data_IF_700278560876
#
_entry.id   IF_700278560876
#
_cell.length_a   1.000
_cell.length_b   1.000
_cell.length_c   1.000
_cell.angle_alpha   90.00
_cell.angle_beta   90.00
_cell.angle_gamma   90.00
#
_symmetry.space_group_name_H-M   'P 1'
#
loop_
_entity.id
_entity.type
_entity.pdbx_description
1 polymer ?
#
# COMPACT_ATOMS: atom_id res chain seq x y z
N UNK A 1 38.69 15.22 19.21
CA UNK A 1 38.52 15.85 18.20
C UNK A 1 38.57 17.21 18.26
N UNK A 2 39.57 17.84 17.86
CA UNK A 2 39.99 19.89 17.89
C UNK A 2 38.47 20.12 17.08
N UNK A 3 37.52 20.69 17.61
CA UNK A 3 36.38 21.39 17.17
C UNK A 3 36.72 21.92 15.48
N UNK A 4 38.16 22.27 15.86
CA UNK A 4 38.54 22.86 14.19
C UNK A 4 38.64 22.35 13.26
N UNK A 5 39.43 21.10 13.55
CA UNK A 5 39.71 19.84 12.94
C UNK A 5 38.40 19.44 12.51
N UNK A 6 36.98 19.10 12.61
CA UNK A 6 36.05 18.64 12.81
C UNK A 6 35.21 19.39 11.73
N UNK A 7 35.21 21.01 11.79
CA UNK A 7 34.57 22.08 10.86
C UNK A 7 35.12 21.74 9.85
N UNK A 8 37.04 21.66 9.65
CA UNK A 8 37.20 21.80 8.08
C UNK A 8 37.23 20.23 7.50
N UNK A 9 37.22 19.38 8.28
CA UNK A 9 36.22 17.68 7.19
C UNK A 9 34.98 18.06 6.92
N UNK A 10 34.12 18.53 7.67
CA UNK A 10 32.87 18.14 7.18
C UNK A 10 32.25 19.49 6.66
N UNK A 11 33.67 20.63 6.34
CA UNK A 11 32.69 21.84 5.81
C UNK A 11 31.89 22.21 4.67
N UNK A 12 32.32 20.93 3.83
CA UNK A 12 31.27 21.01 2.84
C UNK A 12 29.54 20.30 2.95
N UNK A 13 29.44 19.50 3.69
CA UNK A 13 28.49 18.56 4.35
C UNK A 13 27.65 19.91 4.90
N UNK A 14 28.46 20.36 5.79
CA UNK A 14 27.88 21.69 6.57
C UNK A 14 26.80 22.59 5.91
N UNK A 15 27.83 23.18 5.13
CA UNK A 15 27.14 23.84 3.84
C UNK A 15 26.26 23.67 3.57
N UNK A 16 26.12 22.52 2.82
CA UNK A 16 24.93 21.81 1.78
C UNK A 16 23.59 22.13 3.02
N UNK A 17 24.03 21.40 4.18
CA UNK A 17 23.24 21.28 5.30
C UNK A 17 22.38 22.90 5.97
N UNK A 18 23.24 23.99 5.79
CA UNK A 18 22.74 25.06 6.03
C UNK A 18 22.08 25.66 5.07
N UNK A 19 22.31 25.44 3.63
CA UNK A 19 21.36 25.82 2.55
C UNK A 19 20.08 25.23 2.16
N UNK A 20 20.15 23.72 2.90
CA UNK A 20 18.83 23.36 2.99
C UNK A 20 17.87 23.70 4.04
N UNK A 21 18.28 23.92 4.85
CA UNK A 21 17.57 24.42 6.51
C UNK A 21 17.37 26.07 6.02
N UNK A 22 17.98 26.65 5.46
CA UNK A 22 18.12 27.94 5.34
C UNK A 22 17.19 27.97 4.02
N UNK A 23 17.15 27.84 3.42
CA UNK A 23 16.20 27.53 2.10
C UNK A 23 14.56 27.31 2.09
N UNK A 24 14.87 26.55 2.86
CA UNK A 24 13.69 25.73 3.37
C UNK A 24 12.94 26.28 4.50
N UNK A 25 13.51 27.42 5.70
CA UNK A 25 13.23 28.07 6.30
C UNK A 25 12.64 29.89 4.97
N UNK A 26 13.02 29.89 4.33
CA UNK A 26 13.07 30.80 3.29
C UNK A 26 11.24 30.49 3.02
N UNK A 27 11.63 29.77 2.19
CA UNK A 27 10.55 28.92 1.66
C UNK A 27 8.69 28.74 2.30
N UNK A 28 9.48 28.57 3.30
CA UNK A 28 8.18 28.52 4.69
C UNK A 28 7.78 29.96 5.07
N UNK A 29 8.21 31.04 5.13
CA UNK A 29 8.48 32.58 5.37
C UNK A 29 7.34 32.97 4.38
N UNK A 30 7.94 32.56 3.10
CA UNK A 30 6.47 33.09 2.22
C UNK A 30 5.39 32.57 1.75
N UNK A 31 5.53 30.99 2.26
CA UNK A 31 4.20 30.69 1.64
C UNK A 31 3.10 29.39 2.77
N UNK A 32 3.87 29.98 4.14
CA UNK A 32 2.83 29.73 5.72
C UNK A 32 2.88 27.95 5.20
N UNK A 33 2.32 27.39 6.35
CA UNK A 33 1.86 25.67 6.38
C UNK A 33 0.27 25.86 5.48
N UNK A 34 0.82 25.61 4.44
CA UNK A 34 -0.61 24.35 3.51
C UNK A 34 -0.13 22.92 3.85
N UNK A 35 -1.13 22.14 3.76
CA UNK A 35 -1.39 21.10 3.28
C UNK A 35 -0.42 20.44 2.26
N UNK A 36 -0.36 21.13 1.51
CA UNK A 36 0.66 20.99 0.15
C UNK A 36 1.88 21.14 0.08
N UNK A 37 2.31 21.69 1.44
CA UNK A 37 3.84 21.70 1.41
C UNK A 37 4.82 21.19 1.90
N UNK A 38 4.55 19.54 1.13
CA UNK A 38 5.29 18.46 1.48
C UNK A 38 6.96 18.45 1.16
N UNK A 39 7.07 18.94 0.21
CA UNK A 39 8.48 19.61 -0.63
C UNK A 39 9.33 20.12 0.43
N UNK A 40 8.68 21.18 1.33
CA UNK A 40 9.38 22.08 2.70
C UNK A 40 9.53 20.96 3.56
N UNK A 41 9.18 19.95 4.10
CA UNK A 41 9.34 19.60 4.93
C UNK A 41 10.22 18.29 4.79
N UNK A 42 10.24 17.67 3.68
CA UNK A 42 11.27 17.01 2.83
C UNK A 42 12.91 17.30 2.80
N UNK A 43 12.87 18.74 2.09
CA UNK A 43 14.04 19.47 2.67
C UNK A 43 14.44 19.78 3.25
N UNK A 44 14.22 20.27 4.32
CA UNK A 44 14.25 20.42 5.46
C UNK A 44 14.67 19.24 6.74
N UNK A 45 13.96 18.08 6.66
CA UNK A 45 14.46 16.95 7.20
C UNK A 45 15.78 16.38 6.03
N UNK A 46 15.93 16.44 5.49
CA UNK A 46 17.30 16.49 4.26
C UNK A 46 18.52 17.19 5.50
N UNK A 47 18.40 18.31 5.37
CA UNK A 47 18.97 19.15 5.96
C UNK A 47 19.21 18.94 7.45
N UNK A 48 18.62 18.93 8.15
CA UNK A 48 18.65 18.29 9.51
C UNK A 48 19.25 17.11 9.55
N UNK A 49 19.35 15.91 8.87
CA UNK A 49 19.45 14.66 8.39
C UNK A 49 21.26 14.59 8.44
N UNK A 50 21.34 15.45 7.17
CA UNK A 50 22.94 15.96 6.70
C UNK A 50 23.58 16.79 8.11
N UNK A 51 23.09 17.23 8.59
CA UNK A 51 23.76 18.06 10.02
C UNK A 51 23.71 17.10 10.72
N UNK A 52 22.97 16.40 10.83
CA UNK A 52 23.28 15.85 12.62
C UNK A 52 24.23 14.53 11.86
N UNK A 53 24.27 13.71 10.79
CA UNK A 53 25.69 13.10 10.67
C UNK A 53 26.88 13.41 10.54
N UNK A 54 26.86 14.62 10.32
CA UNK A 54 28.37 15.44 10.61
C UNK A 54 28.60 16.14 12.54
N UNK A 55 27.68 14.90 13.11
CA UNK A 55 28.07 15.41 14.87
C UNK A 55 29.50 15.11 15.11
N UNK A 56 29.67 15.20 15.92
CA UNK A 56 31.20 14.67 16.71
C UNK A 56 30.57 13.43 17.91
N UNK A 57 31.13 12.52 17.84
CA UNK A 57 30.95 11.19 18.64
C UNK A 57 30.86 11.74 19.99
N UNK A 58 29.90 12.14 20.74
CA UNK A 58 29.78 12.59 22.33
C UNK A 58 28.61 11.97 22.41
N UNK A 59 28.19 11.45 23.70
CA UNK A 59 27.01 10.52 24.17
C UNK A 59 25.83 11.36 24.02
N UNK A 60 25.84 12.54 24.40
CA UNK A 60 24.88 13.60 24.20
C UNK A 60 24.31 13.50 22.61
N UNK A 61 25.26 13.90 22.17
CA UNK A 61 24.92 14.15 20.43
C UNK A 61 24.53 12.80 19.71
N UNK A 62 25.26 11.43 20.22
CA UNK A 62 25.11 10.25 19.66
C UNK A 62 23.28 9.82 20.20
N UNK A 63 22.69 10.55 21.13
CA UNK A 63 21.62 10.37 21.08
C UNK A 63 20.92 10.80 20.04
N UNK A 64 21.02 11.90 19.96
CA UNK A 64 20.31 12.96 19.03
C UNK A 64 20.42 12.67 17.37
N UNK A 65 21.32 12.21 17.22
CA UNK A 65 21.62 10.68 15.45
C UNK A 65 20.86 10.12 15.91
N UNK A 66 20.56 8.89 16.87
CA UNK A 66 20.12 7.95 16.96
C UNK A 66 18.52 8.47 16.73
N UNK A 67 17.97 9.64 17.30
CA UNK A 67 15.95 9.87 17.38
C UNK A 67 16.08 10.04 15.66
N UNK A 68 17.17 10.89 15.38
CA UNK A 68 16.63 11.43 13.71
C UNK A 68 17.01 10.41 12.72
N UNK A 69 17.44 9.57 13.21
CA UNK A 69 18.26 8.55 12.36
C UNK A 69 16.92 7.03 11.99
N UNK A 70 16.13 7.59 13.63
CA UNK A 70 15.26 6.35 13.98
C UNK A 70 14.15 6.08 12.23
N UNK A 71 13.72 7.69 11.95
CA UNK A 71 12.61 7.65 10.84
C UNK A 71 13.41 7.14 9.84
N UNK A 72 14.78 6.83 9.10
CA UNK A 72 15.56 6.61 8.19
C UNK A 72 15.96 5.04 8.31
N UNK A 73 15.96 4.81 9.24
CA UNK A 73 16.49 3.25 9.46
C UNK A 73 14.73 2.33 9.39
N UNK A 74 13.71 3.23 10.24
CA UNK A 74 12.53 2.39 9.61
C UNK A 74 12.34 2.18 8.21
N UNK A 75 12.77 3.40 7.55
CA UNK A 75 12.52 3.87 5.96
C UNK A 75 13.45 2.69 5.22
N UNK A 76 14.54 2.21 5.78
CA UNK A 76 15.58 0.97 5.01
C UNK A 76 14.97 -0.09 5.57
N UNK A 77 14.07 -0.26 6.20
CA UNK A 77 13.87 -1.54 6.84
C UNK A 77 12.76 -1.44 6.16
N UNK A 78 11.72 -0.83 5.55
CA UNK A 78 10.79 -1.19 5.09
C UNK A 78 10.91 -1.00 3.23
N UNK A 79 12.02 -1.06 3.10
CA UNK A 79 12.56 -0.93 1.83
C UNK A 79 12.03 -2.16 0.87
N UNK A 80 13.22 -3.01 1.90
CA UNK A 80 12.88 -4.33 1.21
C UNK A 80 10.76 -5.11 0.72
N UNK A 81 10.45 -4.10 2.06
CA UNK A 81 8.68 -4.68 1.91
C UNK A 81 8.37 -3.41 0.83
N UNK A 82 8.89 -2.79 0.30
CA UNK A 82 8.35 -1.68 -0.62
C UNK A 82 7.94 -2.21 -1.55
N UNK A 83 8.73 -3.50 -2.65
CA UNK A 83 8.39 -3.82 -3.70
C UNK A 83 6.67 -4.69 -3.25
N UNK A 84 6.99 -5.60 -2.28
CA UNK A 84 5.90 -6.12 -1.87
C UNK A 84 4.49 -5.53 -1.56
N UNK A 85 4.55 -4.33 -1.16
CA UNK A 85 3.39 -3.57 -0.97
C UNK A 85 2.68 -2.42 -2.19
N UNK A 86 3.93 -2.51 -2.89
CA UNK A 86 3.61 -1.97 -4.20
C UNK A 86 2.78 -2.87 -5.15
N UNK A 87 3.33 -4.24 -5.15
CA UNK A 87 3.06 -5.59 -5.68
C UNK A 87 1.29 -5.76 -5.18
N UNK A 88 1.10 -5.64 -3.73
CA UNK A 88 -0.36 -5.30 -3.70
C UNK A 88 -1.28 -4.47 -4.02
N UNK A 89 -0.44 -3.30 -3.72
CA UNK A 89 -1.41 -1.82 -4.96
C UNK A 89 -1.61 -2.04 -5.87
N UNK A 90 -1.56 -3.21 -6.99
CA UNK A 90 -1.10 -3.21 -8.46
C UNK A 90 -2.25 -4.55 -8.49
N UNK A 91 -1.02 -5.65 -7.93
CA UNK A 91 -1.70 -6.83 -8.16
C UNK A 91 -3.06 -7.13 -7.39
N UNK A 92 -3.85 -6.33 -6.06
CA UNK A 92 -5.05 -6.38 -5.66
C UNK A 92 -5.66 -5.29 -6.35
N UNK A 93 -5.74 -4.29 -5.65
CA UNK A 93 -6.33 -3.07 -5.61
C UNK A 93 -6.76 -2.29 -7.22
N UNK A 94 -5.69 -2.79 -7.86
CA UNK A 94 -6.05 -2.17 -9.91
C UNK A 94 -7.11 -2.76 -10.35
N UNK A 95 -7.01 -3.87 -10.31
CA UNK A 95 -7.90 -4.66 -10.17
C UNK A 95 -9.72 -4.31 -10.43
N UNK A 96 -9.78 -3.90 -8.81
CA UNK A 96 -10.59 -3.36 -8.41
C UNK A 96 -11.05 -1.85 -8.82
N UNK A 97 -10.07 -1.06 -9.09
CA UNK A 97 -10.53 0.08 -10.00
C UNK A 97 -10.79 0.20 -11.45
N UNK A 98 -10.62 -0.86 -12.16
CA UNK A 98 -10.86 -1.70 -13.39
C UNK A 98 -12.36 -1.60 -13.20
N UNK A 99 -12.35 -3.00 -12.62
CA UNK A 99 -14.00 -3.22 -12.22
C UNK A 99 -15.05 -2.20 -11.98
N UNK A 100 -14.75 -1.67 -10.97
CA UNK A 100 -15.45 -0.26 -10.38
C UNK A 100 -15.83 0.68 -11.93
N UNK A 101 -14.37 1.21 -12.80
CA UNK A 101 -15.22 1.55 -14.04
C UNK A 101 -15.75 0.80 -14.43
N UNK A 102 -15.40 -0.10 -14.88
CA UNK A 102 -16.76 -1.15 -15.90
C UNK A 102 -18.21 -0.72 -15.02
N UNK A 103 -18.08 -0.92 -13.79
CA UNK A 103 -19.66 -1.32 -13.44
C UNK A 103 -20.40 0.27 -13.28
N UNK A 104 -19.24 1.19 -13.40
CA UNK A 104 -19.70 2.81 -13.19
C UNK A 104 -20.57 3.03 -14.36
N UNK A 105 -19.66 2.75 -15.43
CA UNK A 105 -20.03 3.29 -17.03
C UNK A 105 -21.28 2.51 -17.73
N UNK A 106 -19.81 1.30 -17.85
CA UNK A 106 -20.63 0.30 -18.90
C UNK A 106 -21.99 0.31 -19.16
N UNK A 107 -22.52 -0.12 -17.89
CA UNK A 107 -23.70 -0.54 -18.10
C UNK A 107 -24.89 0.97 -18.51
N UNK A 108 -24.21 1.94 -18.30
CA UNK A 108 -25.56 3.06 -18.18
C UNK A 108 -25.57 3.44 -19.68
N UNK A 109 -23.84 3.59 -20.31
CA UNK A 109 -23.54 4.02 -21.31
C UNK A 109 -24.04 3.34 -22.44
N UNK A 110 -23.48 1.85 -22.36
CA UNK A 110 -23.79 0.78 -23.55
C UNK A 110 -25.06 0.05 -23.43
N UNK A 111 -25.49 -0.46 -22.16
CA UNK A 111 -26.75 -0.78 -22.16
C UNK A 111 -27.91 -0.46 -21.76
N UNK A 112 -28.28 0.92 -21.51
CA UNK A 112 -29.11 2.01 -21.27
C UNK A 112 -29.65 1.28 -19.87
N UNK A 113 -28.82 0.80 -18.71
CA UNK A 113 -29.45 -0.21 -17.76
C UNK A 113 -28.92 0.58 -16.68
N UNK A 114 -29.90 1.19 -15.88
CA UNK A 114 -29.91 2.49 -14.80
C UNK A 114 -29.43 1.28 -13.69
N UNK A 115 -28.46 1.29 -13.09
CA UNK A 115 -28.37 -0.06 -12.01
C UNK A 115 -28.53 0.63 -10.49
N UNK A 116 -29.06 0.61 -9.74
CA UNK A 116 -29.09 1.55 -8.55
C UNK A 116 -27.35 1.20 -8.20
N UNK A 117 -27.21 2.16 -6.80
CA UNK A 117 -25.93 1.61 -6.38
C UNK A 117 -24.88 1.30 -5.56
N UNK A 118 -26.23 0.48 -5.22
CA UNK A 118 -26.60 -0.77 -4.07
C UNK A 118 -26.03 -2.27 -4.97
N UNK A 119 -26.67 -2.18 -6.33
CA UNK A 119 -26.43 -3.23 -7.50
C UNK A 119 -24.64 -3.29 -7.56
N UNK A 120 -24.16 -1.73 -8.20
CA UNK A 120 -22.87 -2.06 -8.40
C UNK A 120 -22.07 -1.96 -7.46
N UNK A 121 -22.40 -1.44 -6.14
CA UNK A 121 -21.12 -2.28 -5.27
C UNK A 121 -21.36 -3.51 -4.83
N UNK A 122 -22.34 -4.32 -5.04
CA UNK A 122 -22.48 -5.82 -4.58
C UNK A 122 -21.88 -6.49 -5.53
N UNK A 123 -21.83 -6.02 -7.55
CA UNK A 123 -21.14 -6.70 -8.37
C UNK A 123 -19.75 -6.11 -8.57
N UNK A 124 -19.37 -5.13 -8.14
CA UNK A 124 -18.00 -4.60 -8.16
C UNK A 124 -17.47 -5.59 -7.22
N UNK A 125 -17.43 -5.27 -5.70
CA UNK A 125 -16.61 -6.50 -4.35
C UNK A 125 -16.93 -8.08 -5.18
N UNK A 126 -17.83 -8.62 -5.06
CA UNK A 126 -18.28 -10.04 -5.59
C UNK A 126 -17.47 -10.60 -6.98
N UNK A 127 -17.36 -10.01 -8.25
CA UNK A 127 -16.28 -9.85 -9.13
C UNK A 127 -14.78 -9.85 -8.73
N UNK A 128 -14.50 -8.53 -8.11
CA UNK A 128 -12.99 -8.12 -7.78
C UNK A 128 -12.87 -9.49 -6.61
N UNK A 129 -13.13 -9.98 -5.90
CA UNK A 129 -12.74 -10.49 -4.71
C UNK A 129 -12.66 -11.90 -5.71
N UNK A 130 -13.52 -12.36 -6.59
CA UNK A 130 -13.68 -14.09 -7.72
C UNK A 130 -12.00 -13.38 -8.46
N UNK A 131 -12.28 -12.59 -8.78
CA UNK A 131 -10.91 -12.34 -10.13
C UNK A 131 -9.33 -12.29 -8.80
N UNK A 132 -9.56 -11.41 -7.90
CA UNK A 132 -8.04 -11.86 -7.06
C UNK A 132 -8.21 -13.20 -6.45
N UNK A 133 -8.99 -14.06 -5.99
CA UNK A 133 -8.67 -15.20 -5.51
C UNK A 133 -8.11 -16.21 -6.67
N UNK A 134 -8.55 -15.69 -7.78
CA UNK A 134 -8.30 -16.49 -9.17
C UNK A 134 -6.86 -16.03 -9.78
N UNK A 135 -6.64 -15.03 -9.45
CA UNK A 135 -5.16 -14.45 -10.43
C UNK A 135 -4.43 -13.55 -9.41
N UNK A 136 -4.93 -13.31 -8.02
CA UNK A 136 -4.62 -12.26 -7.55
C UNK A 136 -2.55 -12.53 -7.21
N UNK A 137 -2.79 -13.98 -7.23
CA UNK A 137 -0.72 -14.09 -7.40
C UNK A 137 0.07 -14.18 -8.92
N UNK A 138 -0.86 -14.25 -9.87
CA UNK A 138 -0.30 -13.98 -11.12
C UNK A 138 0.12 -11.99 -11.05
N UNK A 139 -1.09 -11.61 -10.25
CA UNK A 139 -1.16 -10.26 -10.99
C UNK A 139 0.07 -9.97 -10.18
N UNK A 140 0.21 -9.84 -8.65
CA UNK A 140 1.34 -9.92 -8.10
C UNK A 140 2.59 -10.62 -8.47
N UNK A 141 3.06 -11.08 -8.64
CA UNK A 141 3.64 -11.36 -9.90
C UNK A 141 4.52 -11.08 -10.84
N UNK A 142 3.20 -10.68 -11.70
CA UNK A 142 3.59 -9.33 -13.10
C UNK A 142 4.58 -8.57 -13.01
N UNK A 143 3.33 -7.55 -11.17
CA UNK A 143 3.88 -6.23 -10.71
C UNK A 143 4.82 -5.97 -10.07
N UNK A 144 5.75 -7.26 -9.55
CA UNK A 144 7.20 -7.51 -9.03
C UNK A 144 8.46 -7.49 -10.18
N UNK A 145 7.41 -8.38 -11.22
CA UNK A 145 8.56 -8.25 -12.46
C UNK A 145 8.94 -7.05 -13.11
N UNK A 146 7.91 -5.79 -13.09
CA UNK A 146 7.60 -4.87 -13.75
C UNK A 146 9.12 -4.09 -13.20
N UNK A 147 8.77 -3.95 -12.01
CA UNK A 147 9.38 -3.08 -10.72
C UNK A 147 10.72 -2.72 -10.64
N UNK A 148 11.10 -4.37 -11.04
CA UNK A 148 12.37 -5.16 -11.40
C UNK A 148 13.40 -4.92 -12.35
N UNK A 149 12.11 -4.53 -13.26
CA UNK A 149 12.98 -4.60 -14.71
C UNK A 149 14.45 -3.86 -14.89
N UNK A 150 14.29 -2.65 -14.30
CA UNK A 150 15.70 -1.90 -14.66
C UNK A 150 17.13 -2.24 -13.77
N UNK A 151 16.64 -3.00 -12.79
CA UNK A 151 17.60 -4.31 -11.88
C UNK A 151 19.04 -4.92 -12.45
N UNK A 152 19.76 -4.82 -11.61
CA UNK A 152 20.94 -5.77 -11.86
C UNK A 152 20.26 -7.28 -11.63
N UNK A 153 20.73 -8.07 -12.67
CA UNK A 153 20.32 -9.57 -12.84
C UNK A 153 20.33 -10.22 -11.50
N UNK A 154 21.46 -9.85 -10.70
CA UNK A 154 21.90 -10.86 -9.64
C UNK A 154 20.83 -9.71 -7.94
N UNK A 155 20.72 -8.75 -8.34
CA UNK A 155 19.16 -8.06 -7.42
C UNK A 155 18.28 -8.55 -7.42
N UNK A 156 17.74 -8.62 -9.05
CA UNK A 156 16.35 -8.44 -9.03
C UNK A 156 16.27 -10.28 -8.83
N UNK A 157 16.83 -11.37 -8.86
CA UNK A 157 16.45 -12.34 -8.42
C UNK A 157 16.04 -12.32 -7.09
N UNK A 158 17.12 -12.59 -6.09
CA UNK A 158 16.90 -11.78 -4.62
C UNK A 158 15.60 -11.62 -4.16
N UNK A 159 15.39 -10.00 -4.61
CA UNK A 159 14.05 -9.33 -4.22
C UNK A 159 12.90 -10.12 -4.86
N UNK A 160 12.97 -10.73 -6.31
CA UNK A 160 11.72 -11.78 -6.57
C UNK A 160 11.56 -12.78 -5.85
N UNK A 161 12.55 -13.21 -5.41
CA UNK A 161 12.70 -14.52 -4.18
C UNK A 161 11.64 -14.25 -3.24
N UNK A 162 12.30 -13.43 -2.81
CA UNK A 162 12.21 -12.48 -1.15
C UNK A 162 10.32 -12.13 -1.62
N UNK A 163 10.22 -11.22 -2.65
CA UNK A 163 8.19 -11.26 -2.70
C UNK A 163 7.86 -11.97 -2.61
N UNK A 164 8.40 -13.76 -3.60
CA UNK A 164 7.47 -14.45 -4.02
C UNK A 164 7.21 -15.40 -2.68
N UNK A 165 8.30 -15.18 -1.70
CA UNK A 165 8.09 -16.36 -0.38
C UNK A 165 7.08 -15.54 0.37
N UNK A 166 7.10 -14.10 0.26
CA UNK A 166 5.78 -13.34 0.71
C UNK A 166 4.64 -13.37 0.17
N UNK A 167 4.55 -13.86 -1.05
CA UNK A 167 3.38 -14.03 -1.91
C UNK A 167 2.28 -15.51 -1.94
N UNK A 168 1.56 -15.65 -1.00
CA UNK A 168 0.63 -17.22 -0.97
C UNK A 168 -0.89 -16.19 -1.77
N UNK A 169 -1.76 -17.55 -1.39
CA UNK A 169 -3.02 -17.40 -1.56
C UNK A 169 -3.80 -16.94 -0.40
N UNK A 170 -3.34 -17.59 1.20
CA UNK A 170 -3.23 -17.05 2.16
C UNK A 170 -3.36 -15.46 1.99
N UNK A 171 -2.65 -15.34 2.44
CA UNK A 171 -1.91 -13.80 2.13
C UNK A 171 -3.60 -13.05 1.48
N UNK A 172 -3.33 -13.13 0.26
CA UNK A 172 -4.42 -12.70 -0.42
C UNK A 172 -5.72 -13.21 -0.12
N UNK A 173 -6.04 -14.25 0.29
CA UNK A 173 -7.65 -14.17 1.21
C UNK A 173 -7.14 -13.47 2.52
N UNK A 174 -6.33 -13.32 3.16
CA UNK A 174 -5.97 -12.43 4.22
C UNK A 174 -6.36 -11.11 3.95
N UNK A 175 -5.69 -10.70 3.17
CA UNK A 175 -5.74 -9.18 2.37
C UNK A 175 -7.48 -8.93 2.14
N UNK A 176 -7.95 -9.76 1.42
CA UNK A 176 -9.82 -10.01 1.22
C UNK A 176 -10.53 -9.71 2.41
N UNK A 177 -10.64 -10.44 3.43
CA UNK A 177 -10.97 -10.89 4.77
C UNK A 177 -10.91 -9.48 5.72
N UNK A 178 -9.50 -8.76 5.55
CA UNK A 178 -9.23 -7.69 6.23
C UNK A 178 -9.84 -6.50 5.42
N UNK A 179 -9.79 -6.05 4.79
CA UNK A 179 -10.99 -4.98 3.28
C UNK A 179 -12.38 -5.17 3.97
N UNK A 180 -12.83 -6.60 4.04
CA UNK A 180 -14.23 -6.45 4.54
C UNK A 180 -14.49 -6.68 5.88
N UNK A 181 -13.71 -6.79 6.71
CA UNK A 181 -13.68 -6.58 8.40
C UNK A 181 -13.80 -4.85 8.32
N UNK A 182 -12.32 -4.15 7.58
CA UNK A 182 -12.58 -2.83 7.63
C UNK A 182 -13.71 -1.85 7.29
N UNK A 183 -14.17 -2.13 5.94
CA UNK A 183 -15.87 -2.00 5.59
C UNK A 183 -16.65 -1.89 6.13
N UNK A 184 -16.73 -3.38 6.81
CA UNK A 184 -17.67 -3.87 7.70
C UNK A 184 -18.11 -3.20 9.10
N UNK A 185 -16.74 -2.27 9.36
CA UNK A 185 -16.77 -2.34 10.82
C UNK A 185 -17.21 -0.32 10.40
N UNK A 186 -16.46 0.15 9.71
CA UNK A 186 -16.95 1.49 9.47
C UNK A 186 -18.45 1.86 9.17
N UNK A 187 -19.29 1.10 8.01
CA UNK A 187 -20.38 0.72 7.89
C UNK A 187 -21.25 0.39 9.33
N UNK A 188 -20.77 0.13 10.19
CA UNK A 188 -21.51 -0.75 11.68
C UNK A 188 -21.48 0.46 12.48
N UNK A 189 -20.19 1.39 12.49
CA UNK A 189 -19.87 2.62 13.14
C UNK A 189 -21.38 3.43 12.69
N UNK A 190 -21.24 3.73 11.66
CA UNK A 190 -21.94 4.45 10.76
C UNK A 190 -23.74 4.51 10.90
N UNK A 191 -23.88 3.20 10.97
CA UNK A 191 -25.36 2.53 11.12
C UNK A 191 -25.73 3.12 12.69
N UNK A 192 -24.87 2.78 13.57
CA UNK A 192 -24.83 2.59 15.07
C UNK A 192 -25.57 4.17 15.61
N UNK A 193 -24.17 5.19 15.23
CA UNK A 193 -24.53 6.07 15.55
C UNK A 193 -25.41 7.10 14.75
N UNK A 194 -25.94 6.17 13.70
CA UNK A 194 -27.49 6.84 12.83
C UNK A 194 -26.76 8.41 11.99
N UNK A 195 -25.44 7.96 11.58
CA UNK A 195 -25.18 8.79 10.62
C UNK A 195 -25.50 8.55 9.17
N UNK A 196 -26.35 9.89 8.59
CA UNK A 196 -26.55 9.48 7.23
C UNK A 196 -24.92 10.22 6.43
N UNK A 197 -23.76 9.20 6.19
CA UNK A 197 -23.06 9.45 5.44
C UNK A 197 -23.23 9.07 4.18
N UNK A 198 -23.95 8.28 3.75
CA UNK A 198 -24.61 7.82 2.65
C UNK A 198 -26.11 7.87 2.25
N UNK A 199 -26.47 9.01 0.93
CA UNK A 199 -27.90 8.64 0.80
C UNK A 199 -28.62 6.94 0.39
N UNK A 200 -28.07 6.07 0.36
CA UNK A 200 -28.76 4.65 0.12
C UNK A 200 -28.34 3.89 1.31
N UNK A 201 -29.28 3.59 1.63
CA UNK A 201 -29.77 2.47 2.93
C UNK A 201 -29.26 1.41 2.44
N UNK A 202 -29.37 0.50 1.31
CA UNK A 202 -29.22 -0.23 0.59
C UNK A 202 -27.61 -0.87 0.67
N UNK A 203 -26.71 0.27 0.91
CA UNK A 203 -25.35 -0.08 0.29
C UNK A 203 -24.79 -0.67 1.83
N UNK A 204 -25.01 -1.07 2.87
CA UNK A 204 -24.71 -1.63 3.78
C UNK A 204 -25.28 -3.32 3.14
N UNK A 205 -26.27 -3.49 3.07
CA UNK A 205 -26.84 -4.81 2.61
C UNK A 205 -26.12 -5.44 1.53
N UNK A 206 -25.99 -4.62 0.40
CA UNK A 206 -24.93 -4.95 -1.11
C UNK A 206 -23.67 -5.59 -0.78
N UNK A 207 -23.15 -5.05 0.78
CA UNK A 207 -21.46 -5.12 1.26
C UNK A 207 -21.84 -6.63 1.93
N UNK A 208 -22.66 -6.91 2.84
CA UNK A 208 -23.01 -8.15 3.51
C UNK A 208 -22.94 -8.99 2.63
N UNK A 209 -24.30 -8.80 1.36
CA UNK A 209 -24.49 -9.75 0.13
C UNK A 209 -23.17 -9.98 -0.71
N UNK A 210 -22.28 -9.01 -0.94
CA UNK A 210 -20.89 -9.30 -1.23
C UNK A 210 -19.80 -10.36 -0.85
N UNK A 211 -19.86 -10.19 0.75
CA UNK A 211 -19.47 -10.63 1.59
C UNK A 211 -19.80 -12.23 2.26
N UNK A 212 -20.88 -12.41 1.90
CA UNK A 212 -21.23 -13.87 2.18
C UNK A 212 -21.54 -14.76 0.39
N UNK A 213 -21.20 -13.84 -0.25
CA UNK A 213 -21.12 -14.50 -2.27
C UNK A 213 -19.28 -15.09 -1.79
N UNK A 214 -18.69 -14.03 -1.22
CA UNK A 214 -17.40 -14.61 -1.09
C UNK A 214 -16.92 -15.79 -0.11
N UNK A 215 -17.71 -15.53 1.12
CA UNK A 215 -17.17 -16.70 1.94
C UNK A 215 -17.74 -18.20 1.12
N UNK A 216 -18.98 -18.28 0.79
CA UNK A 216 -19.36 -19.34 -0.35
C UNK A 216 -18.23 -19.74 -1.77
N UNK A 217 -17.79 -18.42 -1.88
CA UNK A 217 -16.61 -18.64 -3.26
C UNK A 217 -15.41 -19.26 -2.78
N UNK A 218 -15.19 -19.03 -1.76
CA UNK A 218 -13.84 -19.30 -0.99
C UNK A 218 -13.78 -20.82 -0.77
N UNK A 219 -15.26 -21.32 -0.12
CA UNK A 219 -15.54 -22.51 0.04
C UNK A 219 -15.25 -23.46 -1.20
N UNK A 220 -16.26 -23.15 -2.15
CA UNK A 220 -16.24 -23.34 -3.37
C UNK A 220 -14.64 -23.75 -3.78
N UNK A 221 -13.84 -22.58 -4.12
CA UNK A 221 -12.71 -23.24 -4.50
C UNK A 221 -11.68 -24.35 -3.27
N UNK A 222 -11.98 -24.46 -2.23
CA UNK A 222 -10.97 -24.91 -1.28
C UNK A 222 -11.55 -26.00 -1.54
N UNK A 223 -12.38 -26.46 -1.84
CA UNK A 223 -13.17 -27.54 -1.59
C UNK A 223 -13.70 -28.32 -3.24
N UNK A 224 -12.66 -27.77 -4.31
CA UNK A 224 -12.95 -28.43 -5.84
C UNK A 224 -11.97 -29.44 -5.66
N UNK A 225 -11.26 -30.27 -4.95
CA UNK A 225 -10.45 -31.22 -4.94
C UNK A 225 -11.46 -32.38 -4.81
N UNK A 226 -12.87 -32.06 -3.74
CA UNK A 226 -13.98 -33.26 -3.83
C UNK A 226 -14.44 -33.42 -5.25
N UNK A 227 -14.44 -32.67 -6.30
CA UNK A 227 -15.38 -32.77 -7.21
C UNK A 227 -14.21 -33.92 -8.44
N UNK A 228 -12.56 -33.71 -8.09
CA UNK A 228 -11.64 -34.75 -8.65
C UNK A 228 -12.21 -36.34 -8.43
N UNK A 229 -13.16 -36.98 -8.82
CA UNK A 229 -13.15 -38.65 -8.82
C UNK A 229 -11.95 -38.60 -10.05
N UNK A 230 -11.31 -39.69 -9.00
CA UNK A 230 -10.07 -40.34 -10.13
C UNK A 230 -10.77 -41.69 -9.58
N UNK A 231 -11.32 -42.26 -10.08
CA UNK A 231 -12.31 -43.54 -9.77
C UNK A 231 -10.93 -44.69 -9.39
N UNK A 232 -10.72 -44.60 -8.07
CA UNK A 232 -9.29 -46.25 -7.79
C UNK A 232 -10.00 -47.22 -8.20
N UNK A 233 -8.93 -47.76 -9.12
CA UNK A 233 -9.54 -48.98 -9.46
C UNK A 233 -10.54 -48.98 -10.87
N UNK A 234 -10.12 -48.92 -11.97
CA UNK A 234 -10.30 -49.83 -13.36
C UNK A 234 -8.54 -50.71 -13.69
N UNK A 235 -8.72 -51.87 -12.73
CA UNK A 235 -7.57 -52.52 -13.32
C UNK A 235 -8.26 -53.70 -14.27
#
# INVERSE_FOLDING_TARGET
MKFIKWLKEYSFSLIISLILITGSLIYYAYNGITSENFYFLLFLYMGVFSLVGTFPQNKILNILKVIIYIPFLLLMLIKPFFGFFLAIIIGVYAPLAIISLIFIHLPENLFQIDLLSSTKVYLIFTIWTIVISIYGEYFMKQAILIQEHDKSEEKKTSQIDFNKSLLNNGIIKYLLFLTYFIVLIVFSIIKLNHYDLFENDHLYLAINLSFFSFLSFDRLITNKNLINFIPKNIK
#
